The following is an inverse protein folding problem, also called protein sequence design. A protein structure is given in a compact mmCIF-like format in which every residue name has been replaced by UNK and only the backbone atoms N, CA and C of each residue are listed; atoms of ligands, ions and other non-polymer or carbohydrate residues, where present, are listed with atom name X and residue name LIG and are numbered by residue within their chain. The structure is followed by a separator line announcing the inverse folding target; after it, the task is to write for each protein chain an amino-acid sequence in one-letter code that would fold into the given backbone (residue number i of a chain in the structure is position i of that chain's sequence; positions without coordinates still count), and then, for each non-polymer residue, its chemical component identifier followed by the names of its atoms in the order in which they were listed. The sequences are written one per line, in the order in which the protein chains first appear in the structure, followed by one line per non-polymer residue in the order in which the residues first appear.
data_IF_776480068511
#
_entry.id   IF_776480068511
#
_cell.length_a   1.000
_cell.length_b   1.000
_cell.length_c   1.000
_cell.angle_alpha   90.00
_cell.angle_beta   90.00
_cell.angle_gamma   90.00
#
_symmetry.space_group_name_H-M   'P 1'
#
loop_
_entity.id
_entity.type
_entity.pdbx_description
1 polymer ?
#
# COMPACT_ATOMS: atom_id res chain seq x y z
N UNK A 1 18.15 9.79 9.54
CA UNK A 1 16.68 9.16 10.28
C UNK A 1 15.87 8.10 9.45
N UNK A 2 15.59 7.39 10.34
CA UNK A 2 15.15 5.89 10.07
C UNK A 2 13.69 6.02 10.19
N UNK A 3 12.99 6.97 10.38
CA UNK A 3 11.03 6.55 10.43
C UNK A 3 11.08 7.98 9.79
N UNK A 4 9.91 8.01 9.08
CA UNK A 4 9.49 9.13 8.39
C UNK A 4 7.49 9.12 8.20
N UNK A 5 6.79 9.58 8.84
CA UNK A 5 5.27 9.76 9.03
C UNK A 5 4.99 11.20 8.26
N UNK A 6 4.12 10.82 7.34
CA UNK A 6 3.69 11.63 6.65
C UNK A 6 1.96 11.89 5.82
N UNK A 7 1.42 10.63 7.04
CA UNK A 7 0.25 9.99 7.13
C UNK A 7 -0.82 11.51 7.47
N UNK A 8 -2.37 11.18 7.48
CA UNK A 8 -3.07 11.99 8.02
C UNK A 8 -3.66 13.41 7.27
N UNK A 9 -2.95 13.40 6.09
CA UNK A 9 -3.03 14.83 5.41
C UNK A 9 -4.43 14.62 4.54
N UNK A 10 -5.56 13.50 4.54
CA UNK A 10 -6.13 13.65 3.75
C UNK A 10 -7.34 12.58 3.95
N UNK A 11 -7.93 13.23 5.64
CA UNK A 11 -9.24 12.27 5.95
C UNK A 11 -10.64 13.18 5.88
N UNK A 12 -11.81 11.93 6.32
CA UNK A 12 -13.46 12.90 6.33
C UNK A 12 -13.03 14.00 7.30
N UNK A 13 -12.24 14.75 7.98
CA UNK A 13 -12.11 15.67 8.60
C UNK A 13 -11.46 16.94 7.90
N UNK A 14 -10.75 16.24 7.60
CA UNK A 14 -9.45 17.40 6.85
C UNK A 14 -9.45 16.60 5.26
N UNK A 15 -10.87 16.94 4.43
CA UNK A 15 -11.03 16.41 3.02
C UNK A 15 -9.86 17.29 2.06
N UNK A 16 -9.03 16.46 1.35
CA UNK A 16 -8.62 17.10 0.28
C UNK A 16 -9.14 17.12 -1.06
N UNK A 17 -9.09 17.97 -1.85
CA UNK A 17 -9.31 18.11 -2.98
C UNK A 17 -8.43 17.37 -4.00
N UNK A 18 -7.29 17.30 -3.57
CA UNK A 18 -6.38 16.38 -4.87
C UNK A 18 -5.42 15.68 -3.72
N UNK A 19 -4.77 14.51 -4.36
CA UNK A 19 -3.48 13.70 -3.92
C UNK A 19 -2.26 13.87 -3.46
N UNK A 20 -1.77 13.88 -2.30
CA UNK A 20 -0.21 13.99 -1.79
C UNK A 20 0.30 13.56 -3.36
N UNK A 21 1.08 14.83 -3.88
CA UNK A 21 1.67 14.31 -5.11
C UNK A 21 3.54 14.16 -4.52
N UNK A 22 4.12 13.24 -4.91
CA UNK A 22 5.04 13.51 -3.97
C UNK A 22 6.19 13.02 -5.87
N UNK A 23 7.17 13.77 -5.72
CA UNK A 23 8.33 13.71 -6.84
C UNK A 23 8.99 12.82 -6.97
N UNK A 24 9.33 12.26 -8.01
CA UNK A 24 10.05 10.60 -8.29
C UNK A 24 11.06 11.41 -7.73
N UNK A 25 11.86 9.78 -7.11
CA UNK A 25 12.82 9.27 -5.95
C UNK A 25 12.90 10.20 -4.99
N UNK A 26 11.54 10.50 -4.45
CA UNK A 26 11.37 11.68 -3.06
C UNK A 26 12.12 11.10 -1.95
N UNK A 27 12.29 9.88 -2.01
CA UNK A 27 12.67 9.19 0.03
C UNK A 27 14.10 8.13 -0.72
N UNK A 28 14.85 8.65 -2.47
CA UNK A 28 15.86 7.52 -2.62
C UNK A 28 17.09 8.02 -1.68
N UNK A 29 16.71 9.48 -1.61
CA UNK A 29 18.25 10.11 -0.91
C UNK A 29 18.00 9.35 0.67
N UNK A 30 17.29 9.11 1.35
CA UNK A 30 17.13 9.03 2.72
C UNK A 30 17.84 7.65 3.22
N UNK A 31 18.88 7.32 2.82
CA UNK A 31 19.59 5.77 2.52
C UNK A 31 19.11 4.98 3.96
N UNK A 32 19.08 5.92 5.09
CA UNK A 32 18.83 5.63 6.14
C UNK A 32 17.58 4.41 6.68
N UNK A 33 16.21 5.04 5.88
CA UNK A 33 15.01 4.99 6.19
C UNK A 33 14.79 3.17 6.43
N UNK A 34 13.79 3.26 7.15
CA UNK A 34 13.63 1.88 7.66
C UNK A 34 11.79 1.46 7.64
N UNK A 35 11.25 3.08 8.27
CA UNK A 35 9.70 2.90 8.31
C UNK A 35 9.23 3.88 7.47
N UNK A 36 8.18 3.84 6.85
CA UNK A 36 7.91 5.10 5.98
C UNK A 36 6.06 5.17 6.41
N UNK A 37 5.58 5.75 6.78
CA UNK A 37 3.99 5.66 6.75
C UNK A 37 3.44 7.18 5.99
N UNK A 38 2.40 6.88 4.94
CA UNK A 38 2.04 7.73 3.90
C UNK A 38 0.59 7.11 3.89
N UNK A 39 -0.27 6.76 5.16
CA UNK A 39 -1.70 7.02 5.71
C UNK A 39 -2.17 7.80 5.24
N UNK A 40 -3.68 7.82 4.74
CA UNK A 40 -4.61 8.81 4.42
C UNK A 40 -3.47 10.15 3.98
N UNK A 41 -3.51 10.11 2.74
CA UNK A 41 -2.96 10.63 1.87
C UNK A 41 -3.37 11.16 0.24
N UNK A 42 -4.78 10.15 0.34
CA UNK A 42 -5.40 10.19 -1.15
C UNK A 42 -4.59 9.61 -2.09
N UNK A 43 -3.89 8.96 -1.85
CA UNK A 43 -2.45 8.40 -2.98
C UNK A 43 -3.36 7.32 -3.97
N UNK A 44 -3.22 7.35 -5.20
CA UNK A 44 -3.90 6.35 -6.21
C UNK A 44 -2.52 5.35 -6.95
N UNK A 45 -1.58 5.63 -6.33
CA UNK A 45 -0.19 4.75 -7.04
C UNK A 45 0.79 4.18 -5.64
N UNK A 46 1.27 3.42 -5.82
CA UNK A 46 2.76 3.60 -5.31
C UNK A 46 4.32 4.48 -5.09
N UNK A 47 4.24 5.11 -4.59
CA UNK A 47 5.65 5.90 -5.10
C UNK A 47 6.63 5.07 -5.03
N UNK A 48 7.26 5.47 -6.52
CA UNK A 48 8.11 5.19 -7.12
C UNK A 48 9.40 6.11 -6.61
N UNK A 49 10.68 4.74 -6.51
CA UNK A 49 11.88 5.47 -5.56
C UNK A 49 12.21 5.22 -4.70
N UNK A 50 11.37 4.36 -3.96
CA UNK A 50 11.52 3.86 -2.57
C UNK A 50 12.27 3.39 -2.28
N UNK A 51 13.48 3.69 -0.99
CA UNK A 51 14.99 3.00 -0.40
C UNK A 51 14.52 1.69 -0.43
N UNK A 52 15.94 0.40 -0.84
CA UNK A 52 15.86 -0.33 -0.96
C UNK A 52 16.07 -1.16 0.53
N UNK A 53 16.36 0.00 1.90
CA UNK A 53 16.50 -0.57 3.60
C UNK A 53 15.45 -0.03 4.14
N UNK A 54 13.98 0.23 3.30
CA UNK A 54 12.84 0.12 3.75
C UNK A 54 12.43 -1.57 4.51
N UNK A 55 11.92 -1.60 5.63
CA UNK A 55 11.47 -2.58 6.29
C UNK A 55 9.80 -2.45 6.57
N UNK A 56 9.42 -1.56 7.00
CA UNK A 56 8.09 -1.14 7.09
C UNK A 56 7.40 0.07 6.06
N UNK A 57 6.39 -0.37 5.31
CA UNK A 57 5.43 0.81 4.33
C UNK A 57 4.05 0.77 4.69
N UNK A 58 3.32 1.82 4.76
CA UNK A 58 2.05 2.13 5.57
C UNK A 58 1.46 3.12 4.44
N UNK A 59 0.54 2.83 3.45
CA UNK A 59 0.02 3.15 2.39
C UNK A 59 -1.57 3.12 2.94
N UNK A 60 -2.01 2.83 4.09
CA UNK A 60 -3.49 2.38 4.38
C UNK A 60 -4.76 3.52 4.41
N UNK A 61 -5.78 3.62 3.96
CA UNK A 61 -6.42 4.91 3.80
C UNK A 61 -6.25 5.37 2.66
N UNK A 62 -5.56 5.50 1.60
CA UNK A 62 -5.86 5.80 0.17
C UNK A 62 -6.31 5.28 -0.62
N UNK A 63 -6.11 5.51 -1.84
CA UNK A 63 -7.07 5.44 -3.10
C UNK A 63 -6.21 4.24 -4.25
N UNK A 64 -5.47 3.65 -3.67
CA UNK A 64 -4.66 2.27 -4.72
C UNK A 64 -5.43 1.30 -5.34
N UNK A 65 -5.31 1.30 -6.24
CA UNK A 65 -6.16 0.57 -7.04
C UNK A 65 -5.49 -0.64 -8.00
N UNK A 66 -3.70 -0.60 -7.87
CA UNK A 66 -3.07 -1.16 -8.78
C UNK A 66 -1.32 -1.20 -7.76
N UNK A 67 -0.89 -1.54 -7.01
CA UNK A 67 0.26 -2.02 -6.30
C UNK A 67 1.43 -2.48 -7.70
N UNK A 68 1.89 -1.87 -7.61
CA UNK A 68 3.70 -1.78 -8.32
C UNK A 68 4.98 -1.02 -7.16
N UNK A 69 6.16 -1.18 -8.20
CA UNK A 69 6.91 -0.51 -7.79
C UNK A 69 8.07 -0.95 -6.37
N UNK A 70 7.63 -2.42 -6.00
CA UNK A 70 8.33 -3.00 -4.87
C UNK A 70 8.77 -3.73 -5.40
N UNK A 71 9.48 -4.50 -6.11
CA UNK A 71 10.05 -5.47 -6.44
C UNK A 71 11.99 -4.99 -5.96
N UNK A 72 12.23 -3.85 -6.03
CA UNK A 72 13.58 -3.34 -5.09
C UNK A 72 13.28 -3.42 -3.76
N UNK A 73 12.71 -3.33 -3.19
CA UNK A 73 12.52 -3.28 -1.69
C UNK A 73 12.77 -4.83 -0.86
N UNK A 74 13.96 -4.99 -0.88
CA UNK A 74 14.37 -6.51 -0.77
C UNK A 74 14.22 -6.74 0.48
N UNK A 75 14.49 -5.37 1.85
CA UNK A 75 14.22 -5.71 3.12
C UNK A 75 12.98 -5.52 3.35
N UNK A 76 12.06 -5.18 2.64
CA UNK A 76 10.54 -4.99 3.09
C UNK A 76 9.95 -6.16 3.85
N UNK A 77 9.68 -6.11 4.81
CA UNK A 77 8.79 -7.20 5.82
C UNK A 77 7.29 -6.86 6.24
N UNK A 78 7.22 -5.95 6.37
CA UNK A 78 5.52 -5.38 6.51
C UNK A 78 4.73 -3.83 5.15
N UNK A 79 3.95 -4.86 4.82
CA UNK A 79 3.31 -3.85 3.70
C UNK A 79 1.56 -3.87 4.50
N UNK A 80 1.46 -2.45 4.78
CA UNK A 80 0.10 -2.27 5.10
C UNK A 80 -0.65 -1.09 3.90
N UNK A 81 -1.65 -2.11 3.29
CA UNK A 81 -2.55 -1.64 2.17
C UNK A 81 -4.27 -1.52 2.87
N UNK A 82 -4.37 -1.77 3.84
CA UNK A 82 -5.64 -1.34 4.69
C UNK A 82 -6.75 -0.26 3.96
N UNK A 83 -7.63 -0.99 3.78
CA UNK A 83 -8.79 0.26 2.91
C UNK A 83 -8.44 0.96 1.70
N UNK A 84 -7.60 0.57 1.07
CA UNK A 84 -7.32 1.35 -0.33
C UNK A 84 -8.78 0.51 -1.10
N UNK A 85 -9.11 0.90 -1.69
CA UNK A 85 -10.16 0.29 -2.76
C UNK A 85 -11.50 -0.40 -2.17
N UNK A 86 -12.18 0.39 -1.33
CA UNK A 86 -12.89 0.02 -0.67
C UNK A 86 -14.22 -0.65 -0.93
N UNK A 87 -14.90 -1.50 -0.71
CA UNK A 87 -16.42 -1.97 -1.19
C UNK A 87 -17.33 -1.19 -0.15
N UNK A 88 -18.26 -0.83 -1.15
CA UNK A 88 -19.58 0.49 -0.71
C UNK A 88 -20.19 -0.49 0.71
N UNK A 89 -20.30 -1.43 0.46
CA UNK A 89 -21.31 -2.56 1.67
C UNK A 89 -20.03 -3.02 3.23
N UNK A 90 -18.98 -2.32 3.25
CA UNK A 90 -18.26 -2.26 4.14
C UNK A 90 -17.25 -1.02 4.86
N UNK A 91 -17.99 0.16 4.01
CA UNK A 91 -16.95 0.90 4.00
C UNK A 91 -18.17 2.29 4.77
N UNK A 92 -17.47 3.00 5.83
CA UNK A 92 -18.09 3.98 6.80
C UNK A 92 -17.72 5.49 5.70
N UNK A 93 -19.15 5.92 5.52
CA UNK A 93 -18.85 6.72 3.75
C UNK A 93 -17.95 8.10 4.60
N UNK A 94 -17.14 8.38 3.79
CA UNK A 94 -17.45 8.29 2.31
C UNK A 94 -16.13 6.95 1.42
N UNK A 95 -16.56 6.47 1.00
CA UNK A 95 -16.00 5.56 0.44
C UNK A 95 -15.37 5.62 -0.84
N UNK A 96 -14.19 4.94 -1.57
CA UNK A 96 -14.15 4.65 -2.68
C UNK A 96 -13.42 3.38 -3.42
N UNK A 97 -14.42 2.78 -4.43
CA UNK A 97 -14.19 1.76 -5.10
C UNK A 97 -12.92 2.10 -6.01
N UNK A 98 -12.51 0.39 -6.52
CA UNK A 98 -12.01 0.39 -7.63
C UNK A 98 -12.28 0.63 -8.28
N UNK A 99 -11.72 1.06 -9.70
CA UNK A 99 -12.40 1.68 -10.91
C UNK A 99 -12.66 0.43 -11.13
N UNK A 100 -13.59 0.56 -12.36
CA UNK A 100 -14.90 -0.31 -12.73
C UNK A 100 -15.51 -1.66 -11.69
N UNK A 101 -15.11 -1.01 -10.77
CA UNK A 101 -15.31 -2.36 -9.58
C UNK A 101 -14.68 -3.84 -9.90
N UNK A 102 -13.00 -3.06 -10.29
CA UNK A 102 -12.36 -4.12 -10.42
C UNK A 102 -12.26 -5.09 -9.17
N UNK A 103 -11.60 -6.07 -8.62
CA UNK A 103 -10.62 -6.58 -7.60
C UNK A 103 -9.51 -5.49 -7.55
N UNK A 104 -8.71 -5.20 -6.35
CA UNK A 104 -7.23 -4.38 -6.20
C UNK A 104 -6.33 -5.46 -7.03
N UNK A 105 -5.29 -4.79 -7.62
CA UNK A 105 -4.28 -5.97 -8.43
C UNK A 105 -2.67 -5.26 -7.98
N UNK A 106 -1.51 -6.34 -8.43
CA UNK A 106 -0.62 -6.12 -7.61
C UNK A 106 0.21 -6.67 -8.51
N UNK A 107 1.17 -6.40 -8.91
CA UNK A 107 2.68 -7.08 -9.69
C UNK A 107 2.93 -8.71 -9.15
N UNK A 108 3.10 -9.49 -10.16
CA UNK A 108 3.48 -10.76 -9.94
C UNK A 108 4.71 -11.10 -8.87
N UNK A 109 5.25 -9.84 -8.39
CA UNK A 109 6.47 -10.33 -7.42
C UNK A 109 6.58 -9.22 -6.41
N UNK A 110 5.27 -8.11 -6.09
CA UNK A 110 5.38 -7.45 -5.18
C UNK A 110 5.04 -8.33 -3.66
N UNK A 111 5.21 -9.28 -3.14
CA UNK A 111 4.79 -10.06 -1.92
C UNK A 111 5.75 -11.02 -1.54
N UNK A 112 6.77 -11.15 -2.79
CA UNK A 112 7.85 -12.72 -2.30
C UNK A 112 8.05 -12.67 -1.03
N UNK A 113 8.83 -11.35 -0.73
CA UNK A 113 9.66 -11.03 0.38
C UNK A 113 8.84 -10.74 1.63
N UNK A 114 7.68 -10.60 1.89
CA UNK A 114 6.90 -10.28 2.74
C UNK A 114 6.97 -11.12 4.04
N UNK A 115 6.79 -10.65 5.13
CA UNK A 115 6.40 -11.48 6.08
C UNK A 115 5.05 -11.24 6.60
N UNK A 116 4.19 -9.84 6.52
CA UNK A 116 2.97 -9.77 6.84
C UNK A 116 3.01 -8.50 5.86
N UNK A 117 1.41 -9.07 5.44
CA UNK A 117 0.47 -8.06 4.63
C UNK A 117 -0.86 -7.75 5.00
N UNK A 118 -1.21 -6.79 5.01
CA UNK A 118 -2.38 -6.29 5.60
C UNK A 118 -3.18 -5.61 4.33
N UNK A 119 -4.48 -6.50 3.72
CA UNK A 119 -5.80 -6.10 3.05
C UNK A 119 -6.91 -6.01 3.03
N UNK A 120 -6.65 -6.15 4.23
CA UNK A 120 -8.35 -5.72 4.97
C UNK A 120 -8.72 -4.45 4.69
N UNK A 121 -10.45 -4.73 4.27
CA UNK A 121 -11.50 -3.49 3.71
C UNK A 121 -11.16 -3.43 2.32
N UNK A 122 -10.23 -3.94 1.67
CA UNK A 122 -10.05 -3.96 0.48
C UNK A 122 -11.33 -4.64 -0.40
N UNK A 123 -11.34 -4.27 -2.02
CA UNK A 123 -12.35 -5.24 -2.74
C UNK A 123 -11.95 -5.72 -3.42
N UNK A 124 -11.49 -7.40 -2.46
CA UNK A 124 -10.66 -8.14 -2.78
C UNK A 124 -12.15 -9.52 -3.02
N UNK A 125 -12.13 -9.76 -4.26
CA UNK A 125 -13.24 -10.42 -4.76
C UNK A 125 -12.81 -12.12 -5.87
N UNK A 126 -11.63 -11.56 -6.32
CA UNK A 126 -10.80 -12.51 -7.25
C UNK A 126 -9.01 -12.17 -6.46
N UNK A 127 -8.66 -13.59 -6.00
CA UNK A 127 -7.51 -13.63 -5.18
C UNK A 127 -6.85 -14.94 -6.48
N UNK A 128 -6.58 -14.62 -7.60
CA UNK A 128 -6.10 -15.76 -8.63
C UNK A 128 -4.71 -16.18 -7.76
N UNK A 129 -3.90 -17.18 -8.14
CA UNK A 129 -2.90 -18.11 -7.54
C UNK A 129 -1.80 -17.31 -7.48
N UNK A 130 -1.64 -16.34 -8.98
CA UNK A 130 -0.49 -15.16 -9.11
C UNK A 130 -0.49 -14.19 -8.31
N UNK A 131 -1.00 -14.47 -6.91
CA UNK A 131 -0.78 -13.42 -6.14
C UNK A 131 -0.03 -14.09 -5.13
N UNK A 132 -0.03 -15.47 -5.04
CA UNK A 132 0.43 -16.33 -4.30
C UNK A 132 1.36 -17.80 -5.02
N UNK A 133 2.68 -16.76 -5.53
CA UNK A 133 2.77 -17.90 -6.78
C UNK A 133 3.91 -18.86 -5.49
N UNK A 134 3.55 -19.90 -5.09
CA UNK A 134 3.84 -20.88 -4.36
C UNK A 134 4.85 -20.22 -3.09
N UNK A 135 4.78 -19.25 -2.83
CA UNK A 135 6.34 -18.68 -2.16
C UNK A 135 5.88 -17.81 -0.88
N UNK A 136 4.64 -18.05 -0.25
CA UNK A 136 3.48 -17.90 0.85
C UNK A 136 4.15 -18.66 2.20
N UNK A 137 5.10 -19.52 1.89
CA UNK A 137 5.84 -20.35 3.45
C UNK A 137 6.22 -19.12 4.03
N UNK A 138 6.55 -18.20 3.70
CA UNK A 138 6.75 -16.76 4.46
C UNK A 138 5.82 -15.78 4.86
N UNK A 139 4.67 -15.78 5.12
CA UNK A 139 3.42 -15.32 5.33
C UNK A 139 3.83 -15.88 6.69
N UNK A 140 4.13 -15.15 7.82
CA UNK A 140 2.99 -15.84 9.12
C UNK A 140 1.87 -14.75 9.59
N UNK A 141 1.17 -14.04 9.13
CA UNK A 141 0.44 -13.21 9.03
C UNK A 141 -0.73 -12.90 7.52
N UNK A 142 -1.87 -12.84 7.23
CA UNK A 142 -2.67 -12.41 6.26
C UNK A 142 -3.91 -12.25 7.02
N UNK A 143 -3.95 -10.98 6.99
CA UNK A 143 -5.19 -10.37 7.10
C UNK A 143 -5.96 -9.73 5.99
N UNK A 144 -7.36 -9.66 5.78
CA UNK A 144 -7.90 -9.85 4.44
C UNK A 144 -9.11 -9.53 4.75
#
# INVERSE_FOLDING_TARGET
MTELLLGNNCYYRNPCNASVTLAQDTFKTITSLKRLSLKFNNMTEVPQGLPPTLRQLDLSENKISHVSHLENLTNLKLLNLEWNCQRCDHAAQPFFPCPDNKSLTFDTDAFQKLRSLNLRGNSLYDLNTSFFPGSVRQLSDLHH
#
